data_IF_707496934662
#
_entry.id   IF_707496934662
#
_cell.length_a   1.000
_cell.length_b   1.000
_cell.length_c   1.000
_cell.angle_alpha   90.00
_cell.angle_beta   90.00
_cell.angle_gamma   90.00
#
_symmetry.space_group_name_H-M   'P 1'
#
loop_
_entity.id
_entity.type
_entity.pdbx_description
1 polymer ?
#
# COMPACT_ATOMS: atom_id res chain seq x y z
N UNK A 1 12.96 -2.80 1.31
CA UNK A 1 14.34 -3.70 1.56
C UNK A 1 15.20 -2.83 2.55
N UNK A 2 15.90 -3.28 3.60
CA UNK A 2 17.24 -2.65 4.32
C UNK A 2 18.54 -2.52 3.89
N UNK A 3 19.23 -1.70 3.60
CA UNK A 3 19.86 -1.73 2.90
C UNK A 3 21.44 -0.67 3.63
N UNK A 4 20.73 -0.57 5.04
CA UNK A 4 22.00 0.19 5.44
C UNK A 4 23.32 -0.81 5.65
N UNK A 5 24.96 -0.07 5.55
CA UNK A 5 25.75 -0.23 5.41
C UNK A 5 26.63 -1.11 6.80
N UNK A 6 27.41 -1.41 7.17
CA UNK A 6 27.55 -1.83 8.63
C UNK A 6 28.66 -0.58 9.20
N UNK A 7 28.65 0.26 8.49
CA UNK A 7 29.55 1.24 9.18
C UNK A 7 28.55 2.57 8.84
N UNK A 8 27.57 2.61 8.15
CA UNK A 8 26.13 3.51 8.51
C UNK A 8 26.13 4.33 9.99
N UNK A 9 25.93 5.09 10.40
CA UNK A 9 25.62 6.10 11.65
C UNK A 9 24.47 5.53 12.11
N UNK A 10 24.40 5.11 13.57
CA UNK A 10 23.15 4.98 14.10
C UNK A 10 21.85 5.68 13.84
N UNK A 11 21.82 6.51 13.63
CA UNK A 11 20.78 7.47 12.61
C UNK A 11 20.59 7.38 11.55
N UNK A 12 21.50 6.73 10.86
CA UNK A 12 21.00 6.28 9.68
C UNK A 12 20.50 4.97 9.27
N UNK A 13 21.16 3.87 10.68
CA UNK A 13 20.10 2.78 10.36
C UNK A 13 18.86 3.33 10.95
N UNK A 14 18.31 3.71 11.90
CA UNK A 14 17.09 3.82 12.65
C UNK A 14 15.88 4.14 11.33
N UNK A 15 16.85 5.33 10.64
CA UNK A 15 16.02 6.33 10.31
C UNK A 15 15.27 6.37 8.86
N UNK A 16 16.62 5.38 7.85
CA UNK A 16 16.38 5.03 6.57
C UNK A 16 16.25 3.47 6.28
N UNK A 17 16.21 3.38 4.71
CA UNK A 17 16.42 2.13 4.54
C UNK A 17 17.60 2.05 3.71
N UNK A 18 18.84 2.54 4.06
CA UNK A 18 19.88 2.78 3.34
C UNK A 18 20.04 2.97 2.07
N UNK A 19 20.77 2.78 1.02
CA UNK A 19 21.27 3.10 0.17
C UNK A 19 21.33 1.99 -0.99
N UNK A 20 21.42 1.78 -2.26
CA UNK A 20 21.19 0.91 -3.22
C UNK A 20 22.66 -0.07 -2.84
N UNK A 21 22.66 -1.43 -2.88
CA UNK A 21 23.87 -2.14 -2.44
C UNK A 21 24.59 -2.25 -3.72
N UNK A 22 23.94 -2.20 -5.07
CA UNK A 22 25.28 -1.82 -6.33
C UNK A 22 25.13 -1.14 -6.49
N UNK A 23 26.36 -0.67 -7.34
CA UNK A 23 26.99 0.69 -8.00
C UNK A 23 25.78 1.12 -9.04
N UNK A 24 25.38 -0.10 -9.72
CA UNK A 24 24.68 -0.33 -10.98
C UNK A 24 23.15 -0.37 -10.72
N UNK A 25 22.76 -0.31 -9.92
CA UNK A 25 21.46 0.05 -9.14
C UNK A 25 21.03 1.43 -9.64
N UNK A 26 20.08 1.40 -10.42
CA UNK A 26 19.46 2.68 -10.57
C UNK A 26 17.83 3.11 -9.66
N UNK A 27 17.76 3.80 -9.14
CA UNK A 27 17.08 4.55 -8.12
C UNK A 27 16.83 5.75 -7.97
N UNK A 28 15.33 6.49 -8.87
CA UNK A 28 14.76 7.69 -8.62
C UNK A 28 13.54 8.06 -8.33
N UNK A 29 12.95 8.86 -8.17
CA UNK A 29 11.53 9.13 -7.68
C UNK A 29 10.61 9.60 -8.40
N UNK A 30 9.40 9.21 -8.72
CA UNK A 30 8.69 10.01 -9.90
C UNK A 30 7.69 10.47 -9.29
N UNK A 31 6.85 11.59 -9.67
CA UNK A 31 5.30 11.88 -9.29
C UNK A 31 4.46 11.00 -9.80
N UNK A 32 3.11 11.32 -9.69
CA UNK A 32 2.26 11.11 -10.18
C UNK A 32 1.93 10.59 -11.71
N UNK A 33 2.58 11.75 -12.34
CA UNK A 33 2.12 11.93 -13.91
C UNK A 33 3.73 10.82 -14.82
N UNK A 34 4.40 10.45 -13.54
CA UNK A 34 5.79 9.66 -13.91
C UNK A 34 7.19 10.33 -14.46
N UNK A 35 6.99 11.41 -14.01
CA UNK A 35 8.28 12.72 -13.93
C UNK A 35 8.96 12.66 -12.99
N UNK A 36 10.21 12.80 -13.19
CA UNK A 36 11.46 12.81 -12.35
C UNK A 36 11.31 13.76 -11.06
N UNK A 37 10.95 13.55 -10.02
CA UNK A 37 11.46 14.48 -8.86
C UNK A 37 12.51 14.91 -8.25
N UNK A 38 12.94 16.24 -7.98
CA UNK A 38 13.58 16.52 -7.43
C UNK A 38 14.67 15.84 -6.21
N UNK A 39 15.75 15.52 -5.18
CA UNK A 39 16.34 14.90 -4.01
C UNK A 39 15.40 15.61 -2.94
N UNK A 40 15.08 14.83 -2.07
CA UNK A 40 14.32 14.97 -1.04
C UNK A 40 12.38 15.05 -0.80
N UNK A 41 12.12 15.35 -2.33
CA UNK A 41 10.58 15.38 -2.61
C UNK A 41 10.50 13.40 -2.13
N UNK A 42 8.96 13.43 -2.07
CA UNK A 42 8.28 12.50 -1.85
C UNK A 42 7.47 11.84 -3.08
N UNK A 43 7.68 10.80 -3.78
CA UNK A 43 7.28 10.37 -4.96
C UNK A 43 7.54 8.57 -5.27
N UNK A 44 6.70 7.97 -6.05
CA UNK A 44 7.23 6.78 -6.31
C UNK A 44 8.87 6.26 -6.42
N UNK A 45 8.89 5.02 -6.41
CA UNK A 45 10.06 4.42 -6.06
C UNK A 45 10.40 3.58 -7.62
N UNK A 46 10.94 4.33 -8.73
CA UNK A 46 11.35 3.93 -9.53
C UNK A 46 12.63 2.97 -9.60
N UNK A 47 12.71 1.89 -10.20
CA UNK A 47 14.21 1.13 -9.99
C UNK A 47 14.92 0.25 -11.40
N UNK A 48 15.38 -0.23 -11.44
CA UNK A 48 16.52 -1.18 -12.57
C UNK A 48 17.45 -0.99 -12.41
N UNK A 49 18.27 -2.50 -12.25
CA UNK A 49 19.49 -3.10 -12.09
C UNK A 49 19.86 -4.67 -12.28
N UNK A 50 21.23 -4.69 -11.78
CA UNK A 50 21.80 -6.28 -12.17
C UNK A 50 20.82 -7.57 -11.80
N UNK A 51 19.84 -7.29 -11.11
CA UNK A 51 19.30 -8.17 -9.88
C UNK A 51 17.81 -8.20 -10.30
N UNK A 52 17.30 -6.71 -10.65
CA UNK A 52 16.10 -6.20 -10.25
C UNK A 52 15.15 -6.77 -11.93
N UNK A 53 14.00 -7.79 -11.42
CA UNK A 53 13.26 -8.66 -12.76
C UNK A 53 12.94 -7.79 -13.77
N UNK A 54 12.85 -8.05 -14.91
CA UNK A 54 12.15 -7.66 -16.12
C UNK A 54 11.13 -7.77 -16.25
N UNK A 55 10.37 -8.70 -15.52
CA UNK A 55 8.27 -8.77 -15.56
C UNK A 55 8.34 -9.78 -14.68
N UNK A 56 7.09 -10.03 -14.56
CA UNK A 56 6.26 -11.44 -13.96
C UNK A 56 6.02 -12.00 -14.87
N UNK A 57 6.25 -13.32 -14.59
CA UNK A 57 6.07 -14.58 -15.41
C UNK A 57 4.22 -14.56 -15.81
N UNK A 58 4.07 -15.00 -17.26
CA UNK A 58 3.23 -14.96 -17.46
C UNK A 58 2.04 -13.91 -17.67
N UNK A 59 1.96 -12.80 -17.42
CA UNK A 59 1.69 -11.18 -16.88
C UNK A 59 1.39 -10.35 -18.03
N UNK A 60 1.34 -10.26 -19.23
CA UNK A 60 1.74 -9.48 -19.80
C UNK A 60 0.55 -7.57 -20.15
N UNK A 61 -0.37 -7.93 -19.05
CA UNK A 61 -1.00 -6.69 -19.16
C UNK A 61 -0.50 -6.07 -17.69
N UNK A 62 -0.34 -7.47 -16.75
CA UNK A 62 0.55 -6.03 -15.40
C UNK A 62 1.82 -5.79 -15.55
N UNK A 63 2.64 -6.30 -16.57
CA UNK A 63 4.54 -5.67 -16.91
C UNK A 63 4.15 -4.70 -17.47
N UNK A 64 2.68 -4.07 -17.92
CA UNK A 64 2.75 -2.91 -18.97
C UNK A 64 2.62 -2.06 -17.87
N UNK A 65 1.90 -2.26 -17.10
CA UNK A 65 1.56 -1.33 -15.61
C UNK A 65 2.63 -1.11 -14.97
N UNK A 66 3.13 -1.87 -14.45
CA UNK A 66 4.44 -2.12 -13.60
C UNK A 66 6.05 -1.49 -14.06
N UNK A 67 5.84 -1.69 -15.27
CA UNK A 67 6.94 -1.15 -15.81
C UNK A 67 7.07 0.20 -17.34
N UNK A 68 7.96 0.91 -17.03
CA UNK A 68 7.95 2.20 -17.97
C UNK A 68 8.53 1.93 -19.62
N UNK A 69 8.88 2.98 -20.14
CA UNK A 69 9.21 2.43 -20.89
C UNK A 69 10.93 1.92 -21.47
N UNK A 70 11.42 2.32 -20.43
CA UNK A 70 13.08 2.57 -20.07
C UNK A 70 13.44 0.71 -19.31
N UNK A 71 12.43 0.33 -18.87
CA UNK A 71 12.32 -1.30 -17.97
C UNK A 71 12.94 -0.64 -16.66
N UNK A 72 12.31 0.33 -15.89
CA UNK A 72 12.25 0.68 -14.97
C UNK A 72 10.98 0.73 -14.15
N UNK A 73 11.10 -0.42 -12.84
CA UNK A 73 9.88 -1.38 -12.42
C UNK A 73 9.36 -0.53 -11.08
N UNK A 74 8.17 -0.17 -11.34
CA UNK A 74 7.10 0.70 -10.32
C UNK A 74 7.10 -0.54 -8.77
N UNK A 75 7.88 0.12 -8.03
CA UNK A 75 7.33 -1.00 -7.20
C UNK A 75 6.21 -0.65 -5.65
N UNK A 76 5.69 0.53 -6.14
CA UNK A 76 4.13 1.22 -5.58
C UNK A 76 4.99 1.89 -4.21
N UNK A 77 5.65 2.07 -3.84
CA UNK A 77 6.51 2.34 -2.56
C UNK A 77 6.35 4.06 -2.63
N UNK A 78 6.08 4.57 -1.63
CA UNK A 78 6.38 6.31 -1.55
C UNK A 78 7.55 6.38 -0.67
N UNK A 79 8.75 7.00 -1.37
CA UNK A 79 10.19 7.35 -0.84
C UNK A 79 10.63 8.50 -1.70
N UNK A 80 11.77 9.35 -0.13
CA UNK A 80 12.08 10.45 -0.36
C UNK A 80 13.48 9.88 -0.50
N UNK A 81 14.61 10.58 -1.18
CA UNK A 81 15.63 9.56 -1.38
C UNK A 81 16.45 11.44 -1.08
N UNK A 82 17.30 11.05 0.06
CA UNK A 82 18.30 12.30 -0.05
C UNK A 82 19.50 12.62 -0.42
N UNK A 83 20.10 13.65 0.36
CA UNK A 83 21.56 14.42 -0.67
C UNK A 83 23.14 13.30 -0.60
N UNK A 84 22.61 12.39 0.05
CA UNK A 84 23.92 11.74 0.75
C UNK A 84 23.33 10.16 -0.61
N UNK A 85 21.92 10.08 -1.22
CA UNK A 85 21.53 9.15 -1.65
C UNK A 85 20.74 7.92 -0.77
N UNK A 86 20.76 8.22 0.62
CA UNK A 86 19.62 7.25 1.35
C UNK A 86 18.39 7.88 1.11
N UNK A 87 17.45 5.89 1.22
CA UNK A 87 15.98 5.83 0.88
C UNK A 87 15.27 5.90 2.25
N UNK A 88 14.30 7.04 1.94
CA UNK A 88 13.31 6.70 3.54
C UNK A 88 12.08 6.44 2.60
N UNK A 89 11.33 5.36 3.04
CA UNK A 89 10.29 5.18 2.84
C UNK A 89 8.72 5.83 3.41
N UNK A 90 8.04 6.02 2.98
CA UNK A 90 7.42 7.26 3.58
C UNK A 90 5.67 7.06 3.33
N UNK A 91 5.71 6.11 2.51
CA UNK A 91 4.27 4.92 2.21
C UNK A 91 4.46 4.60 1.23
N UNK A 92 3.07 3.52 0.73
CA UNK A 92 2.77 2.57 -0.81
C UNK A 92 2.14 3.32 -1.16
N UNK A 93 1.53 4.03 -2.39
CA UNK A 93 1.13 4.34 -3.65
C UNK A 93 -0.19 3.33 -4.02
N UNK A 94 0.36 1.44 -3.93
CA UNK A 94 -0.19 0.43 -3.42
C UNK A 94 -1.22 -0.14 -2.55
N UNK A 95 -1.96 0.24 -1.97
CA UNK A 95 -3.09 0.26 -0.80
C UNK A 95 -3.09 -1.54 -0.22
N UNK A 96 -1.62 -1.73 0.16
CA UNK A 96 -1.48 -3.01 0.62
C UNK A 96 -1.06 -2.91 2.21
N UNK A 97 -1.39 -3.54 3.19
CA UNK A 97 -1.59 -3.78 4.39
C UNK A 97 -0.61 -4.97 4.29
N UNK A 98 0.82 -4.48 5.44
CA UNK A 98 1.72 -5.00 5.84
C UNK A 98 1.12 -6.11 7.32
N UNK A 99 0.99 -6.78 7.35
CA UNK A 99 -0.17 -7.85 8.93
C UNK A 99 1.00 -8.74 9.16
N UNK A 100 1.95 -8.38 10.19
CA UNK A 100 2.78 -9.83 10.76
C UNK A 100 3.71 -9.96 9.70
N UNK A 101 4.09 -9.24 8.44
CA UNK A 101 4.71 -10.18 7.22
C UNK A 101 4.36 -10.29 6.29
N UNK A 102 2.69 -10.44 6.61
CA UNK A 102 1.83 -11.06 5.29
C UNK A 102 1.06 -9.57 4.51
N UNK A 103 1.59 -10.11 3.51
CA UNK A 103 0.42 -8.90 2.68
C UNK A 103 -0.56 -8.93 1.90
N UNK A 104 -1.65 -8.18 2.34
CA UNK A 104 -2.97 -7.59 2.15
C UNK A 104 -2.89 -6.80 1.28
N UNK A 105 -3.53 -6.90 -0.42
CA UNK A 105 -4.10 -5.90 -1.32
C UNK A 105 -5.19 -5.70 -0.60
N UNK A 106 -5.41 -4.23 -0.33
CA UNK A 106 -6.74 -3.82 0.09
C UNK A 106 -7.85 -3.36 -0.82
N UNK A 107 -7.38 -3.45 -2.32
CA UNK A 107 -8.18 -3.56 -3.32
C UNK A 107 -8.56 -4.83 -3.69
N UNK A 108 -7.97 -6.02 -3.64
CA UNK A 108 -8.48 -7.42 -3.66
C UNK A 108 -9.60 -7.82 -2.56
N UNK A 109 -9.47 -7.39 -1.20
CA UNK A 109 -10.58 -7.73 -0.50
C UNK A 109 -11.78 -6.44 -0.52
N UNK A 110 -12.07 -5.79 -1.06
CA UNK A 110 -12.75 -4.83 -1.21
C UNK A 110 -13.49 -5.02 -2.41
N UNK A 111 -12.64 -5.46 -3.79
CA UNK A 111 -13.56 -5.97 -4.80
C UNK A 111 -14.86 -7.08 -4.41
N UNK A 112 -14.22 -7.85 -3.60
CA UNK A 112 -15.05 -9.00 -3.38
C UNK A 112 -16.04 -8.62 -1.92
N UNK A 113 -15.61 -7.62 -1.01
CA UNK A 113 -16.84 -6.87 0.05
C UNK A 113 -17.37 -6.27 -0.77
N UNK A 114 -17.63 -5.63 -1.81
CA UNK A 114 -18.60 -4.91 -2.98
C UNK A 114 -18.90 -5.90 -3.53
N UNK A 115 -19.13 -7.37 -3.31
CA UNK A 115 -19.76 -8.52 -4.59
C UNK A 115 -20.94 -8.88 -3.33
N UNK A 116 -20.99 -8.67 -1.58
CA UNK A 116 -21.91 -8.89 -0.76
C UNK A 116 -23.06 -8.07 -1.02
N UNK A 117 -24.52 -8.19 -0.90
CA UNK A 117 -25.25 -7.76 -1.02
C UNK A 117 -25.61 -5.99 -0.91
N UNK A 118 -25.49 -6.23 0.82
CA UNK A 118 -25.52 -5.08 1.59
C UNK A 118 -24.48 -4.34 1.62
N UNK A 119 -23.30 -4.06 0.52
CA UNK A 119 -22.49 -3.42 0.76
C UNK A 119 -22.40 -2.59 -0.59
N UNK A 120 -22.55 -0.88 -0.16
CA UNK A 120 -22.71 0.01 -0.84
C UNK A 120 -21.14 0.13 -1.86
N UNK A 121 -20.13 0.84 -0.24
CA UNK A 121 -18.63 1.16 -0.62
C UNK A 121 -18.13 0.06 0.44
N UNK A 122 -16.62 -0.10 0.30
CA UNK A 122 -16.15 -0.81 1.30
C UNK A 122 -14.76 -0.30 0.99
N UNK A 123 -13.70 0.14 2.36
CA UNK A 123 -12.46 0.82 2.00
C UNK A 123 -11.89 -0.42 3.50
N UNK A 124 -10.84 -0.94 2.78
CA UNK A 124 -9.70 -1.42 3.77
C UNK A 124 -8.68 -1.12 3.88
N UNK A 125 -8.07 -0.67 5.51
CA UNK A 125 -7.15 -0.07 5.44
C UNK A 125 -6.00 -0.52 6.50
N UNK A 126 -5.00 0.02 6.84
CA UNK A 126 -4.03 -0.57 8.06
C UNK A 126 -4.29 0.03 9.36
N UNK A 127 -4.67 -0.17 10.31
CA UNK A 127 -4.43 0.23 11.83
C UNK A 127 -3.32 -0.50 12.06
N UNK A 128 -2.61 0.39 13.10
CA UNK A 128 -1.28 0.28 14.05
C UNK A 128 -1.58 -0.93 14.90
N UNK A 129 -1.08 -2.25 15.13
CA UNK A 129 -1.51 -3.09 15.90
C UNK A 129 -0.27 -3.89 16.87
N UNK A 130 0.30 -3.71 18.09
CA UNK A 130 1.43 -3.71 18.84
C UNK A 130 2.47 -5.24 18.57
N UNK A 131 1.59 -5.82 18.25
CA UNK A 131 2.32 -7.48 17.97
C UNK A 131 2.34 -7.42 15.92
N UNK A 132 1.23 -7.65 15.75
CA UNK A 132 1.65 -7.79 14.10
C UNK A 132 2.08 -6.53 13.25
N UNK A 133 2.89 -5.36 13.67
CA UNK A 133 2.65 -3.82 13.60
C UNK A 133 1.83 -3.16 12.57
N UNK A 134 0.53 -3.87 11.62
CA UNK A 134 -0.40 -3.62 11.13
C UNK A 134 -1.61 -4.68 11.24
N UNK A 135 -2.73 -4.39 11.30
CA UNK A 135 -3.98 -5.26 11.08
C UNK A 135 -4.62 -4.44 9.99
N UNK A 136 -5.73 -5.00 9.32
CA UNK A 136 -6.59 -4.51 8.26
C UNK A 136 -7.92 -4.10 9.12
N UNK A 137 -8.82 -3.08 8.82
CA UNK A 137 -9.81 -2.55 9.27
C UNK A 137 -10.63 -2.70 8.07
N UNK A 138 -11.97 -2.90 8.01
CA UNK A 138 -12.81 -2.95 6.99
C UNK A 138 -13.54 -1.85 7.09
N UNK A 139 -13.86 -0.27 6.72
CA UNK A 139 -15.32 0.68 6.77
C UNK A 139 -16.33 0.27 5.56
N UNK A 140 -17.07 0.01 5.75
CA UNK A 140 -18.37 -0.48 4.95
C UNK A 140 -19.47 -0.01 5.03
N UNK A 141 -19.71 1.09 3.86
CA UNK A 141 -21.07 1.65 3.96
C UNK A 141 -22.03 0.26 3.07
N UNK A 142 -23.01 0.52 4.58
CA UNK A 142 -23.93 -1.12 3.65
C UNK A 142 -25.22 -0.31 4.14
N UNK A 143 -26.37 -1.07 3.10
CA UNK A 143 -28.40 -0.86 3.42
C UNK A 143 -28.51 -1.43 4.33
N UNK A 144 -27.74 -2.13 5.30
CA UNK A 144 -28.24 -3.02 6.51
C UNK A 144 -26.81 -3.03 7.30
N UNK A 145 -26.81 -2.68 9.10
CA UNK A 145 -25.64 -3.18 9.51
C UNK A 145 -24.90 -4.49 9.35
N UNK A 146 -23.97 -4.36 9.24
CA UNK A 146 -23.28 -5.61 9.10
C UNK A 146 -22.10 -6.36 9.99
N UNK A 147 -22.27 -7.30 10.84
CA UNK A 147 -21.55 -7.42 11.55
C UNK A 147 -19.81 -8.05 11.43
N UNK A 148 -19.24 -7.88 12.08
CA UNK A 148 -17.70 -8.64 11.19
C UNK A 148 -17.58 -9.88 11.28
N UNK A 149 -18.14 -10.87 12.19
CA UNK A 149 -18.34 -12.20 11.79
C UNK A 149 -19.13 -12.59 10.78
N UNK A 150 -20.15 -11.79 9.51
CA UNK A 150 -21.15 -12.39 8.97
C UNK A 150 -19.71 -11.96 7.73
N UNK A 151 -19.28 -10.76 7.90
CA UNK A 151 -18.30 -10.50 6.86
C UNK A 151 -17.24 -10.93 6.78
N UNK A 152 -16.24 -11.74 7.17
CA UNK A 152 -15.52 -12.13 7.82
C UNK A 152 -15.68 -14.01 7.03
N UNK A 153 -16.87 -14.32 7.48
CA UNK A 153 -17.26 -15.46 7.14
C UNK A 153 -18.01 -15.66 5.62
N UNK A 154 -18.62 -14.42 4.78
CA UNK A 154 -18.60 -13.98 3.65
C UNK A 154 -17.36 -13.80 2.61
N UNK A 155 -16.46 -13.51 3.00
CA UNK A 155 -15.02 -13.70 2.61
C UNK A 155 -14.05 -15.16 2.55
N UNK A 156 -14.63 -15.86 3.43
CA UNK A 156 -13.85 -16.89 3.74
C UNK A 156 -15.14 -18.08 2.42
N UNK A 157 -15.90 -17.85 2.22
CA UNK A 157 -16.81 -18.60 1.35
C UNK A 157 -16.41 -18.07 0.05
N UNK A 158 -15.83 -16.70 -0.22
CA UNK A 158 -14.93 -16.63 -1.65
C UNK A 158 -13.47 -17.41 -1.83
N UNK A 159 -13.40 -18.21 -0.94
CA UNK A 159 -11.81 -18.61 -1.05
C UNK A 159 -10.97 -17.78 -0.46
N UNK A 160 -11.04 -16.53 0.44
CA UNK A 160 -9.82 -15.61 1.21
C UNK A 160 -9.22 -16.29 1.74
N UNK A 161 -7.74 -16.25 2.10
CA UNK A 161 -7.04 -16.91 2.70
C UNK A 161 -7.03 -15.89 4.34
N UNK A 162 -6.91 -16.87 5.54
CA UNK A 162 -7.43 -16.32 6.75
C UNK A 162 -6.59 -15.31 7.07
N UNK A 163 -5.63 -15.02 6.98
CA UNK A 163 -4.64 -13.49 7.22
C UNK A 163 -5.21 -12.60 6.19
N UNK A 164 -6.06 -12.94 5.17
CA UNK A 164 -5.92 -11.90 4.37
C UNK A 164 -7.72 -11.21 4.97
N UNK A 165 -8.56 -11.90 5.98
CA UNK A 165 -9.74 -11.53 6.36
C UNK A 165 -9.59 -10.39 7.74
N UNK A 166 -10.87 -9.53 7.09
CA UNK A 166 -10.57 -8.04 7.92
C UNK A 166 -10.32 -8.58 9.88
N UNK A 167 -9.39 -8.24 10.62
CA UNK A 167 -9.27 -7.98 12.12
C UNK A 167 -10.08 -7.15 12.37
N UNK A 168 -11.28 -5.94 12.06
CA UNK A 168 -11.80 -5.24 12.35
C UNK A 168 -12.69 -4.97 11.15
N UNK A 169 -14.21 -4.55 11.56
CA UNK A 169 -15.31 -4.33 10.43
C UNK A 169 -15.94 -3.03 11.28
N UNK A 170 -15.80 -2.09 10.68
CA UNK A 170 -16.79 -0.81 11.02
C UNK A 170 -17.77 -0.17 9.99
N UNK A 171 -19.24 -0.01 10.65
CA UNK A 171 -19.93 0.47 9.26
C UNK A 171 -20.13 1.50 9.83
N UNK A 172 -20.09 2.48 9.05
CA UNK A 172 -20.06 3.97 8.72
C UNK A 172 -21.61 4.34 7.66
N UNK A 173 -21.61 6.07 7.76
CA UNK A 173 -22.55 6.37 7.05
C UNK A 173 -22.29 6.94 6.47
N UNK A 174 -20.85 7.11 5.89
CA UNK A 174 -20.26 7.52 4.73
C UNK A 174 -19.03 7.55 4.48
N UNK A 175 -18.19 7.02 3.20
CA UNK A 175 -16.74 7.22 3.25
C UNK A 175 -17.01 8.30 1.89
N UNK A 176 -15.32 9.04 1.61
CA UNK A 176 -14.99 9.86 1.12
C UNK A 176 -14.86 9.74 0.07
N UNK A 177 -15.64 9.89 -1.34
CA UNK A 177 -15.63 9.64 -2.37
C UNK A 177 -14.46 10.57 -3.22
N UNK A 178 -14.05 9.82 -4.40
CA UNK A 178 -13.70 10.51 -5.54
C UNK A 178 -14.39 10.67 -6.31
N UNK A 179 -14.52 11.79 -7.26
CA UNK A 179 -14.98 12.69 -8.39
C UNK A 179 -16.21 11.52 -9.47
N UNK A 180 -15.09 10.60 -9.47
CA UNK A 180 -15.45 9.19 -10.11
C UNK A 180 -15.99 8.40 -8.96
N UNK A 181 -16.26 8.56 -7.85
CA UNK A 181 -17.48 7.45 -7.19
C UNK A 181 -16.53 6.46 -6.71
N UNK A 182 -14.85 6.31 -6.46
CA UNK A 182 -14.51 5.70 -5.75
C UNK A 182 -14.03 6.09 -4.59
N UNK A 183 -13.72 5.25 -3.43
CA UNK A 183 -13.61 5.74 -1.61
C UNK A 183 -12.08 6.51 -2.40
N UNK A 184 -12.06 7.72 -1.33
CA UNK A 184 -10.58 8.29 -1.60
C UNK A 184 -10.07 7.92 -0.01
N UNK A 185 -9.54 7.03 -0.05
CA UNK A 185 -8.39 6.47 0.72
C UNK A 185 -7.50 7.76 1.73
N UNK A 186 -6.98 8.42 0.74
CA UNK A 186 -6.58 9.50 1.35
C UNK A 186 -7.23 10.47 1.86
N UNK A 187 -8.03 10.77 1.76
CA UNK A 187 -9.03 11.78 2.31
C UNK A 187 -9.47 10.60 3.73
N UNK A 188 -9.65 9.48 3.55
CA UNK A 188 -10.37 8.37 4.75
C UNK A 188 -9.41 8.37 5.88
N UNK A 189 -7.72 8.62 4.92
CA UNK A 189 -7.01 8.07 6.76
C UNK A 189 -6.67 9.68 7.13
N UNK A 190 -6.90 10.88 6.54
CA UNK A 190 -7.13 11.92 7.14
C UNK A 190 -8.04 11.74 8.16
N UNK A 191 -9.37 11.42 7.30
CA UNK A 191 -10.99 11.55 8.58
C UNK A 191 -10.07 10.90 9.95
N UNK A 192 -9.58 9.69 9.85
CA UNK A 192 -9.11 8.92 10.81
C UNK A 192 -8.38 9.29 12.37
N UNK A 193 -7.10 9.81 11.29
CA UNK A 193 -6.25 10.74 12.00
C UNK A 193 -6.94 11.85 12.98
N UNK A 194 -7.96 12.53 12.37
CA UNK A 194 -8.70 13.55 13.01
C UNK A 194 -10.44 12.88 14.08
N UNK A 195 -10.16 11.82 13.94
CA UNK A 195 -11.27 11.25 14.53
C UNK A 195 -12.71 11.76 13.88
N UNK A 196 -12.38 11.67 12.68
CA UNK A 196 -14.33 12.63 12.08
C UNK A 196 -15.05 11.26 11.64
N UNK A 197 -14.68 9.75 11.65
CA UNK A 197 -15.75 8.78 11.11
C UNK A 197 -16.26 7.84 12.81
N UNK A 198 -17.47 8.64 13.02
CA UNK A 198 -18.14 8.66 13.84
C UNK A 198 -19.99 8.77 13.38
#
# INVERSE_FOLDING_TARGET
MNYTRLNDSPERIINTQGCPMCPDDEVWVADADGNPLPRGEVGRLMTRGPYTFRGYYNSPQHNAEAFDAEGFYCSGDLISIDEDGYITVQGREKDQINRGGEKIAAEEIENLLLRHEAVIHAALVSIEDNLLGEKSCAYLVATSPLRAVAVRRFLREQGVAEFKLPDRVECVAALPLTPVGKVDKKQLRQWLAEGKLG
#
